data_IF_974444692489
#
_entry.id   IF_974444692489
#
_cell.length_a   1.000
_cell.length_b   1.000
_cell.length_c   1.000
_cell.angle_alpha   90.00
_cell.angle_beta   90.00
_cell.angle_gamma   90.00
#
_symmetry.space_group_name_H-M   'P 1'
#
loop_
_entity.id
_entity.type
_entity.pdbx_description
1 polymer ?
#
# COMPACT_ATOMS: atom_id res chain seq x y z
N UNK A 1 3.24 15.12 -28.89
CA UNK A 1 4.71 14.46 -28.16
C UNK A 1 4.09 13.99 -26.78
N UNK A 2 3.40 12.41 -26.66
CA UNK A 2 3.88 11.59 -26.06
C UNK A 2 4.14 11.51 -24.74
N UNK A 3 3.27 10.64 -24.13
CA UNK A 3 3.68 10.77 -22.86
C UNK A 3 5.10 9.74 -22.73
N UNK A 4 5.30 10.46 -21.37
CA UNK A 4 7.05 10.40 -20.86
C UNK A 4 6.80 8.47 -20.66
N UNK A 5 7.45 8.04 -21.66
CA UNK A 5 7.96 6.15 -21.47
C UNK A 5 8.69 6.12 -20.06
N UNK A 6 8.28 5.91 -19.34
CA UNK A 6 9.11 5.17 -18.24
C UNK A 6 8.68 3.67 -17.51
N UNK A 7 8.76 2.53 -18.91
CA UNK A 7 8.47 1.65 -18.44
C UNK A 7 9.68 0.45 -17.44
N UNK A 8 9.05 0.07 -16.51
CA UNK A 8 9.74 -0.96 -15.60
C UNK A 8 9.59 -2.21 -15.97
N UNK A 9 10.57 -3.25 -15.74
CA UNK A 9 10.51 -4.30 -15.84
C UNK A 9 11.27 -5.38 -15.26
N UNK A 10 10.20 -6.24 -14.57
CA UNK A 10 10.51 -6.86 -13.40
C UNK A 10 11.09 -8.57 -13.93
N UNK A 11 12.39 -8.67 -13.31
CA UNK A 11 12.59 -10.13 -13.51
C UNK A 11 12.12 -10.96 -12.54
N UNK A 12 11.06 -11.96 -13.32
CA UNK A 12 10.09 -13.43 -12.87
C UNK A 12 11.00 -14.35 -11.77
N UNK A 13 12.85 -14.43 -12.04
CA UNK A 13 13.05 -14.99 -11.01
C UNK A 13 14.30 -14.71 -10.19
N UNK A 14 14.36 -13.17 -10.25
CA UNK A 14 14.50 -12.66 -8.93
C UNK A 14 13.67 -11.57 -8.16
N UNK A 15 12.90 -11.19 -8.94
CA UNK A 15 11.77 -9.73 -8.35
C UNK A 15 12.74 -8.66 -8.96
N UNK A 16 14.32 -8.75 -9.47
CA UNK A 16 14.76 -6.75 -10.01
C UNK A 16 13.45 -6.96 -10.81
N UNK A 17 13.47 -4.87 -10.67
CA UNK A 17 12.64 -4.13 -11.23
C UNK A 17 13.72 -3.35 -12.43
N UNK A 18 14.15 -3.00 -13.38
CA UNK A 18 14.69 -2.31 -14.31
C UNK A 18 13.91 -1.04 -14.73
N UNK A 19 14.44 -0.17 -14.82
CA UNK A 19 13.18 1.48 -14.96
C UNK A 19 14.17 1.59 -16.28
N UNK A 20 13.26 1.41 -17.33
CA UNK A 20 13.54 1.92 -18.59
C UNK A 20 12.70 1.74 -19.40
N UNK A 21 13.13 2.36 -20.68
CA UNK A 21 12.10 1.94 -22.29
C UNK A 21 12.60 0.75 -22.41
N UNK A 22 13.62 -0.22 -22.39
CA UNK A 22 13.55 -1.39 -22.54
C UNK A 22 14.83 -2.73 -21.74
N UNK A 23 14.21 -3.73 -22.20
CA UNK A 23 14.74 -4.67 -20.61
C UNK A 23 15.97 -4.75 -21.18
N UNK A 24 17.36 -5.04 -19.85
CA UNK A 24 18.35 -5.70 -20.01
C UNK A 24 18.68 -6.69 -20.45
N UNK A 25 19.79 -6.97 -21.36
CA UNK A 25 20.13 -8.22 -21.93
C UNK A 25 20.23 -9.53 -20.94
N UNK A 26 20.34 -8.79 -20.06
CA UNK A 26 21.26 -10.05 -18.80
C UNK A 26 20.75 -9.34 -17.77
N UNK A 27 20.24 -9.92 -16.28
CA UNK A 27 19.38 -9.48 -15.60
C UNK A 27 21.14 -9.17 -14.54
N UNK A 28 21.03 -8.15 -14.15
CA UNK A 28 22.30 -7.99 -12.98
C UNK A 28 22.68 -8.47 -11.78
N UNK A 29 21.47 -9.38 -11.50
CA UNK A 29 21.23 -9.85 -9.87
C UNK A 29 21.37 -11.49 -10.11
N UNK A 30 20.85 -11.95 -10.86
CA UNK A 30 20.37 -13.12 -11.12
C UNK A 30 21.16 -13.94 -12.80
N UNK A 31 21.51 -13.15 -13.16
CA UNK A 31 22.55 -13.16 -14.56
C UNK A 31 21.48 -14.06 -15.75
N UNK A 32 20.10 -13.93 -15.86
CA UNK A 32 19.07 -14.32 -16.54
C UNK A 32 18.77 -13.82 -17.69
N UNK A 33 18.39 -14.17 -19.10
CA UNK A 33 18.53 -13.24 -20.28
C UNK A 33 17.10 -12.51 -19.93
N UNK A 34 16.76 -11.56 -21.20
CA UNK A 34 15.72 -10.62 -21.27
C UNK A 34 14.20 -11.49 -21.24
N UNK A 35 14.38 -12.38 -22.07
CA UNK A 35 13.15 -13.42 -21.99
C UNK A 35 12.30 -13.72 -20.55
N UNK A 36 13.41 -13.30 -19.50
CA UNK A 36 12.68 -13.85 -18.08
C UNK A 36 12.25 -12.23 -17.32
N UNK A 37 11.85 -11.29 -18.01
CA UNK A 37 11.24 -9.85 -17.47
C UNK A 37 10.14 -10.25 -17.92
N UNK A 38 9.92 -9.54 -17.01
CA UNK A 38 7.80 -9.15 -17.47
C UNK A 38 7.78 -7.76 -17.31
N UNK A 39 7.08 -6.84 -18.51
CA UNK A 39 6.83 -5.48 -18.50
C UNK A 39 5.63 -5.39 -17.05
N UNK A 40 6.13 -4.40 -16.28
CA UNK A 40 6.58 -4.18 -15.16
C UNK A 40 5.53 -2.60 -15.43
N UNK A 41 4.05 -2.58 -15.83
CA UNK A 41 3.61 -0.93 -15.72
C UNK A 41 3.59 -0.71 -14.48
N UNK A 42 4.31 -0.10 -13.54
CA UNK A 42 3.72 0.62 -12.28
C UNK A 42 2.84 1.34 -12.50
N UNK A 43 1.39 0.28 -12.23
CA UNK A 43 0.15 1.31 -11.78
C UNK A 43 0.76 1.14 -10.50
N UNK A 44 1.20 2.23 -10.11
CA UNK A 44 1.90 2.70 -8.65
C UNK A 44 0.51 1.40 -7.82
N UNK A 45 1.47 0.69 -7.44
CA UNK A 45 0.47 -0.07 -6.04
C UNK A 45 0.78 0.87 -4.96
N UNK A 46 -0.04 2.03 -4.73
CA UNK A 46 -0.70 2.60 -3.67
C UNK A 46 -1.67 1.57 -3.06
N UNK A 47 -1.33 0.80 -1.53
CA UNK A 47 -2.01 -0.09 -1.37
C UNK A 47 -3.23 0.41 -0.85
N UNK A 48 -4.20 -0.43 -1.25
CA UNK A 48 -5.60 0.20 -2.00
C UNK A 48 -5.80 1.02 -0.35
N UNK A 49 -6.19 2.24 -0.43
CA UNK A 49 -6.96 2.80 0.22
C UNK A 49 -7.69 2.82 1.14
N UNK A 50 -7.25 1.19 1.95
CA UNK A 50 -9.04 1.06 3.21
C UNK A 50 -8.23 1.63 4.51
N UNK A 51 -8.35 2.76 4.31
CA UNK A 51 -8.10 3.52 5.26
C UNK A 51 -9.76 3.14 6.16
N UNK A 52 -8.71 2.82 7.89
CA UNK A 52 -9.72 1.40 8.49
C UNK A 52 -11.08 1.99 8.96
N UNK A 53 -12.16 1.73 8.50
CA UNK A 53 -13.82 2.10 8.48
C UNK A 53 -14.64 2.51 9.58
N UNK A 54 -13.25 2.47 10.90
CA UNK A 54 -13.79 2.13 11.92
C UNK A 54 -12.54 2.80 13.20
N UNK A 55 -12.68 3.46 14.32
CA UNK A 55 -11.86 3.64 14.92
C UNK A 55 -12.10 3.87 16.46
N UNK A 56 -11.48 3.41 17.41
CA UNK A 56 -11.29 2.66 18.94
C UNK A 56 -10.66 3.69 19.30
N UNK A 57 -11.51 4.68 20.41
CA UNK A 57 -10.85 5.60 21.50
C UNK A 57 -10.49 4.57 22.17
N UNK A 58 -9.27 4.94 23.04
CA UNK A 58 -8.12 4.39 23.52
C UNK A 58 -8.45 4.51 25.19
N UNK A 59 -9.41 5.79 25.34
CA UNK A 59 -9.74 5.77 26.66
C UNK A 59 -10.61 5.08 27.13
N UNK A 60 -11.75 5.26 26.71
CA UNK A 60 -13.08 4.33 26.77
C UNK A 60 -13.71 3.43 25.77
N UNK A 61 -13.12 2.98 25.56
CA UNK A 61 -12.77 1.24 23.86
C UNK A 61 -13.82 1.90 23.16
N UNK A 62 -14.49 3.35 23.27
CA UNK A 62 -15.86 3.75 21.86
C UNK A 62 -15.21 3.27 20.74
N UNK A 63 -16.39 2.82 19.58
CA UNK A 63 -15.61 2.47 18.45
C UNK A 63 -16.85 3.47 17.41
N UNK A 64 -15.90 3.87 16.56
CA UNK A 64 -16.91 4.98 15.86
C UNK A 64 -16.76 4.65 14.47
N UNK A 65 -17.97 4.57 14.02
CA UNK A 65 -17.92 3.84 12.29
C UNK A 65 -17.68 5.07 11.50
N UNK A 66 -16.77 5.11 10.74
CA UNK A 66 -16.70 6.37 10.10
C UNK A 66 -14.98 6.32 9.10
N UNK A 67 -14.94 7.04 8.46
CA UNK A 67 -14.14 7.41 7.32
C UNK A 67 -12.53 8.07 7.97
N UNK A 68 -13.04 8.63 8.89
CA UNK A 68 -12.16 9.57 9.88
C UNK A 68 -12.59 9.33 11.53
N UNK A 69 -12.14 9.72 12.29
CA UNK A 69 -12.13 9.91 13.84
C UNK A 69 -13.31 11.22 14.26
N UNK A 70 -13.80 11.04 15.18
CA UNK A 70 -14.55 12.31 15.57
C UNK A 70 -13.14 13.40 16.04
N UNK A 71 -13.57 14.71 15.90
CA UNK A 71 -12.99 15.66 16.83
C UNK A 71 -12.68 15.62 18.49
N UNK A 72 -13.90 15.41 18.91
CA UNK A 72 -14.14 14.67 20.30
C UNK A 72 -14.82 13.19 20.25
N UNK A 73 -14.55 12.46 21.50
CA UNK A 73 -15.09 11.28 21.62
C UNK A 73 -16.57 11.79 22.45
N UNK A 74 -17.67 10.78 21.95
CA UNK A 74 -19.34 11.54 22.73
C UNK A 74 -18.68 10.82 23.83
N UNK A 75 -18.13 10.05 24.42
CA UNK A 75 -18.45 9.22 25.55
C UNK A 75 -17.35 10.17 26.78
N UNK A 76 -16.22 10.32 26.13
CA UNK A 76 -14.92 10.46 26.97
C UNK A 76 -14.49 12.05 27.04
N UNK A 77 -15.00 12.28 25.93
CA UNK A 77 -14.42 14.11 25.41
C UNK A 77 -13.52 13.61 24.74
N UNK A 78 -12.34 12.55 24.82
CA UNK A 78 -11.17 12.97 24.26
C UNK A 78 -10.91 13.52 22.83
N UNK A 79 -9.76 13.73 22.59
CA UNK A 79 -9.53 14.56 21.40
C UNK A 79 -9.31 13.29 20.48
N UNK A 80 -9.07 13.58 18.97
CA UNK A 80 -9.12 12.63 17.92
C UNK A 80 -7.72 12.03 17.99
N UNK A 81 -6.67 12.65 18.95
CA UNK A 81 -5.64 12.10 18.83
C UNK A 81 -5.78 10.62 19.77
N UNK A 82 -6.91 10.62 20.66
CA UNK A 82 -7.02 9.55 21.26
C UNK A 82 -7.73 8.25 20.66
N UNK A 83 -7.93 8.03 19.31
CA UNK A 83 -8.72 7.26 18.32
C UNK A 83 -7.70 6.56 17.83
N UNK A 84 -7.23 5.46 17.56
CA UNK A 84 -6.95 4.38 16.69
C UNK A 84 -7.75 3.69 15.89
N UNK A 85 -6.95 3.47 14.47
CA UNK A 85 -7.53 2.62 13.35
C UNK A 85 -8.17 0.70 13.85
N UNK A 86 -8.64 0.65 13.67
CA UNK A 86 -9.24 -0.67 14.15
C UNK A 86 -9.58 -1.38 11.89
N UNK A 87 -8.56 -2.41 11.87
CA UNK A 87 -8.63 -3.10 10.77
C UNK A 87 -9.51 -4.30 11.14
N UNK A 88 -10.98 -4.62 10.66
CA UNK A 88 -11.30 -5.48 10.17
C UNK A 88 -10.60 -6.94 9.89
N UNK A 89 -9.78 -7.41 10.53
CA UNK A 89 -9.18 -8.38 9.89
C UNK A 89 -8.76 -8.88 11.47
N UNK A 90 -9.09 -10.29 11.91
CA UNK A 90 -8.39 -11.06 13.27
C UNK A 90 -8.97 -10.47 14.49
N UNK A 91 -9.96 -10.46 15.28
CA UNK A 91 -10.25 -10.37 16.64
C UNK A 91 -11.03 -11.25 16.88
N UNK A 92 -11.34 -13.07 16.74
CA UNK A 92 -11.79 -14.01 17.64
C UNK A 92 -10.76 -15.23 17.29
N UNK A 93 -9.97 -15.44 18.66
CA UNK A 93 -9.72 -16.49 19.01
C UNK A 93 -9.68 -16.07 20.62
#
# INVERSE_FOLDING_TARGET
MQPTETAAWQCTVCGYIHHGPEPPDECPVCGVSSDEFEPHAEEVQVAPAAAPRRWRCLICDYVHEGDEPPDECPICAAGADQFEPIEEETAST
#
